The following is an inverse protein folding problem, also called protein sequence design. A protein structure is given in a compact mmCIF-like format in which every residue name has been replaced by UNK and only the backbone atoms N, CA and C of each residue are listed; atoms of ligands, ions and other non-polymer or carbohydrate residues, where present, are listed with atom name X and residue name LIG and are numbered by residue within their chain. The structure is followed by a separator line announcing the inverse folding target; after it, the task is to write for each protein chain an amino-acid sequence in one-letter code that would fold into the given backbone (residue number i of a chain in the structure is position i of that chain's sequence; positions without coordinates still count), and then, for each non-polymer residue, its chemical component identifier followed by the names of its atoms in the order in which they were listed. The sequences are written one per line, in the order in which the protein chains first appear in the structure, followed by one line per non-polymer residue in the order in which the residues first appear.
data_IF_721183476529
#
_entry.id   IF_721183476529
#
_cell.length_a   1.000
_cell.length_b   1.000
_cell.length_c   1.000
_cell.angle_alpha   90.00
_cell.angle_beta   90.00
_cell.angle_gamma   90.00
#
_symmetry.space_group_name_H-M   'P 1'
#
loop_
_entity.id
_entity.type
_entity.pdbx_description
1 polymer ?
#
# COMPACT_ATOMS: atom_id res chain seq x y z
N UNK A 1 4.86 -9.53 4.08
CA UNK A 1 4.00 -9.25 5.59
C UNK A 1 2.91 -7.96 5.23
N UNK A 2 3.07 -6.90 4.75
CA UNK A 2 2.26 -5.65 4.65
C UNK A 2 1.63 -6.03 3.11
N UNK A 3 2.26 -5.98 2.61
CA UNK A 3 1.65 -6.55 0.93
C UNK A 3 0.40 -7.61 1.12
N UNK A 4 0.40 -8.32 1.96
CA UNK A 4 -0.65 -9.80 2.23
C UNK A 4 -1.43 -9.25 3.13
N UNK A 5 -0.82 -8.04 3.77
CA UNK A 5 -2.41 -7.51 4.81
C UNK A 5 -2.98 -6.22 3.97
N UNK A 6 -2.29 -5.11 3.18
CA UNK A 6 -3.03 -4.86 2.24
C UNK A 6 -3.89 -5.38 0.88
N UNK A 7 -3.57 -6.72 0.94
CA UNK A 7 -4.12 -7.51 -0.52
C UNK A 7 -5.88 -7.62 0.03
N UNK A 8 -6.42 -7.46 1.05
CA UNK A 8 -7.69 -7.24 1.44
C UNK A 8 -8.52 -6.24 1.65
N UNK A 9 -7.87 -5.11 1.68
CA UNK A 9 -8.09 -3.90 1.72
C UNK A 9 -8.88 -3.41 3.18
N UNK A 10 -10.01 -2.76 3.10
CA UNK A 10 -10.99 -2.94 3.93
C UNK A 10 -11.77 -4.40 4.65
N UNK A 11 -11.05 -5.65 4.28
CA UNK A 11 -12.01 -6.46 5.31
C UNK A 11 -11.24 -6.86 5.96
N UNK A 12 -10.12 -6.60 5.77
CA UNK A 12 -8.74 -7.41 7.07
C UNK A 12 -8.63 -8.39 6.57
N UNK A 13 -7.73 -9.46 7.01
CA UNK A 13 -7.24 -10.47 7.54
C UNK A 13 -7.14 -10.77 8.77
N UNK A 14 -7.54 -12.38 8.50
CA UNK A 14 -7.16 -13.41 10.10
C UNK A 14 -5.47 -13.85 9.90
N UNK A 15 -5.15 -14.11 11.13
CA UNK A 15 -3.36 -14.78 11.33
C UNK A 15 -3.37 -15.94 10.52
N UNK A 16 -4.49 -16.80 9.73
CA UNK A 16 -4.59 -17.53 8.99
C UNK A 16 -4.91 -17.48 7.94
N UNK A 17 -5.22 -16.15 7.41
CA UNK A 17 -5.58 -15.88 5.88
C UNK A 17 -3.99 -15.18 5.39
N UNK A 18 -3.28 -13.96 6.43
CA UNK A 18 -1.77 -14.06 6.25
C UNK A 18 -0.43 -15.52 6.38
N UNK A 19 -0.94 -16.23 7.14
CA UNK A 19 -0.45 -17.56 7.27
C UNK A 19 -0.43 -18.16 5.65
N UNK A 20 -1.35 -18.53 5.64
CA UNK A 20 -1.59 -19.22 4.01
C UNK A 20 -1.00 -18.14 2.67
N UNK A 21 -1.83 -16.90 2.77
CA UNK A 21 -0.95 -15.86 1.78
C UNK A 21 0.03 -15.46 2.19
N UNK A 22 1.02 -15.45 2.99
CA UNK A 22 2.28 -15.42 2.79
C UNK A 22 3.55 -16.98 2.73
N UNK A 23 2.69 -17.95 3.23
CA UNK A 23 3.47 -18.97 2.88
C UNK A 23 4.71 -18.88 4.04
N UNK A 24 4.66 -18.45 4.96
CA UNK A 24 5.61 -18.20 6.23
C UNK A 24 4.95 -19.49 6.95
N UNK A 25 5.57 -19.70 7.80
CA UNK A 25 5.10 -20.92 9.20
C UNK A 25 4.40 -19.25 10.19
N UNK A 26 2.96 -20.35 11.01
CA UNK A 26 2.54 -18.89 11.91
C UNK A 26 2.91 -18.64 13.37
N UNK A 27 4.06 -18.78 13.84
CA UNK A 27 4.74 -18.60 14.58
C UNK A 27 5.64 -17.47 14.17
N UNK A 28 6.00 -16.91 12.91
CA UNK A 28 6.75 -16.32 11.84
C UNK A 28 5.28 -15.44 11.45
N UNK A 29 4.72 -15.48 11.20
CA UNK A 29 3.42 -14.38 10.88
C UNK A 29 2.69 -13.69 12.56
N UNK A 30 2.86 -14.51 13.02
CA UNK A 30 2.05 -14.06 14.55
C UNK A 30 3.38 -12.85 15.35
N UNK A 31 4.39 -13.19 15.32
CA UNK A 31 5.84 -12.45 15.98
C UNK A 31 5.70 -11.39 15.10
N UNK A 32 5.81 -11.13 13.61
CA UNK A 32 6.00 -10.36 12.65
C UNK A 32 4.53 -9.33 12.97
N UNK A 33 3.74 -9.91 12.92
CA UNK A 33 1.97 -8.97 13.35
C UNK A 33 2.45 -8.28 14.40
N UNK A 34 2.64 -9.02 15.38
CA UNK A 34 2.76 -8.51 16.54
C UNK A 34 3.71 -7.38 16.73
N UNK A 35 4.81 -7.22 16.56
CA UNK A 35 5.43 -6.26 16.05
C UNK A 35 5.61 -5.19 15.15
N UNK A 36 4.61 -5.01 13.87
CA UNK A 36 4.19 -4.48 13.08
C UNK A 36 2.97 -4.02 14.37
N UNK A 37 2.22 -4.34 15.12
CA UNK A 37 1.09 -3.91 15.78
C UNK A 37 1.44 -3.16 16.85
N UNK A 38 2.55 -3.00 17.52
CA UNK A 38 3.48 -2.32 18.46
C UNK A 38 4.09 -1.20 17.72
N UNK A 39 4.38 -0.69 16.67
CA UNK A 39 4.74 -0.04 15.88
C UNK A 39 3.40 0.77 15.25
N UNK A 40 1.97 0.12 15.41
CA UNK A 40 0.88 0.86 15.04
C UNK A 40 0.59 1.15 13.30
N UNK A 41 1.93 0.12 12.31
CA UNK A 41 2.02 0.25 11.20
C UNK A 41 0.70 -1.00 10.85
N UNK A 42 0.61 -1.91 11.78
CA UNK A 42 -1.01 -3.14 11.46
C UNK A 42 -1.79 -2.47 12.93
N UNK A 43 -2.89 -2.25 12.64
CA UNK A 43 -4.34 -2.41 13.29
C UNK A 43 -5.15 -4.15 14.04
N UNK A 44 -5.26 -5.04 14.85
CA UNK A 44 -5.79 -5.98 15.01
C UNK A 44 -7.63 -6.01 16.03
N UNK A 45 -8.49 -5.69 14.93
CA UNK A 45 -9.93 -5.43 15.68
C UNK A 45 -10.16 -5.97 16.74
N UNK A 46 -10.58 -5.46 18.20
CA UNK A 46 -10.63 -5.88 19.23
C UNK A 46 -11.54 -7.77 18.98
N UNK A 47 -12.89 -7.59 18.67
CA UNK A 47 -13.72 -8.58 17.80
C UNK A 47 -13.58 -9.68 17.30
N UNK A 48 -13.28 -9.39 15.96
CA UNK A 48 -12.86 -10.28 14.37
C UNK A 48 -11.79 -10.96 14.83
N UNK A 49 -10.76 -10.10 14.98
CA UNK A 49 -9.17 -10.56 15.05
C UNK A 49 -8.64 -10.31 13.86
N UNK A 50 -8.72 -9.57 12.76
CA UNK A 50 -8.13 -9.14 11.69
C UNK A 50 -7.54 -8.19 11.99
N UNK A 51 -6.46 -8.62 10.84
CA UNK A 51 -5.59 -7.55 11.17
C UNK A 51 -5.85 -6.30 10.04
N UNK A 52 -5.59 -4.84 9.59
CA UNK A 52 -5.55 -4.15 9.28
C UNK A 52 -4.48 -3.39 8.84
N UNK A 53 -4.50 -2.19 7.81
CA UNK A 53 -3.36 -1.50 7.94
C UNK A 53 -4.00 -0.31 8.94
N UNK A 54 -2.80 0.19 9.70
CA UNK A 54 -2.65 1.22 11.01
C UNK A 54 -2.56 2.22 10.35
N UNK A 55 -2.91 3.11 10.80
CA UNK A 55 -3.08 4.83 10.51
C UNK A 55 -1.49 5.39 10.82
N UNK A 56 -0.57 4.88 10.96
CA UNK A 56 1.05 5.20 10.79
C UNK A 56 1.41 5.01 10.09
N UNK A 57 1.27 3.77 9.25
CA UNK A 57 0.93 3.26 7.46
C UNK A 57 1.09 4.92 6.87
N UNK A 58 -0.36 5.28 7.21
CA UNK A 58 -0.21 6.75 6.53
C UNK A 58 0.02 7.77 6.77
N UNK A 59 0.87 8.80 8.05
CA UNK A 59 1.68 9.26 8.27
C UNK A 59 2.90 8.85 7.23
N UNK A 60 3.43 7.96 8.01
CA UNK A 60 4.43 7.43 6.78
C UNK A 60 4.40 7.19 5.49
N UNK A 61 3.57 7.05 5.28
CA UNK A 61 3.15 7.49 3.43
C UNK A 61 3.37 8.86 2.87
N UNK A 62 2.79 9.94 3.78
CA UNK A 62 2.65 11.30 3.70
C UNK A 62 4.09 12.00 3.93
N UNK A 63 5.03 11.10 4.84
CA UNK A 63 7.01 11.61 4.93
C UNK A 63 7.66 11.24 3.78
N UNK A 64 6.79 9.84 3.05
CA UNK A 64 8.25 8.98 2.35
C UNK A 64 7.56 9.34 0.84
N UNK A 65 7.59 10.87 0.75
CA UNK A 65 7.21 11.75 -0.56
C UNK A 65 7.91 10.73 -1.77
N UNK A 66 7.52 10.51 -2.84
CA UNK A 66 8.40 10.25 -4.02
C UNK A 66 9.61 10.90 -4.41
N UNK A 67 10.70 10.36 -4.22
CA UNK A 67 12.29 11.52 -4.86
C UNK A 67 11.78 11.79 -5.70
N UNK A 68 11.36 11.52 -6.88
CA UNK A 68 10.97 11.93 -8.21
C UNK A 68 9.51 12.07 -8.12
N UNK A 69 9.17 13.15 -8.32
CA UNK A 69 7.70 13.81 -8.44
C UNK A 69 7.64 14.03 -10.17
N UNK A 70 7.12 12.96 -11.20
CA UNK A 70 6.89 12.78 -12.52
C UNK A 70 6.41 13.36 -12.58
N UNK A 71 4.87 13.03 -11.72
CA UNK A 71 3.10 13.25 -12.16
C UNK A 71 3.59 15.09 -11.96
N UNK A 72 3.78 15.82 -10.88
CA UNK A 72 3.77 17.23 -11.00
C UNK A 72 4.79 17.42 -11.76
N UNK A 73 5.98 17.21 -12.36
CA UNK A 73 6.55 17.88 -13.26
C UNK A 73 6.47 17.74 -14.61
N UNK A 74 5.62 16.96 -15.05
CA UNK A 74 4.44 16.80 -16.36
C UNK A 74 3.37 16.89 -16.27
N UNK A 75 2.61 17.33 -15.05
CA UNK A 75 1.38 17.80 -15.43
C UNK A 75 0.98 18.58 -16.10
N UNK A 76 2.31 19.84 -16.17
CA UNK A 76 1.90 21.45 -16.94
C UNK A 76 2.05 20.60 -18.94
N UNK A 77 3.07 20.02 -18.88
CA UNK A 77 3.00 19.72 -20.44
C UNK A 77 1.87 18.74 -20.45
N UNK A 78 1.54 17.86 -19.69
CA UNK A 78 0.47 16.70 -19.81
C UNK A 78 -1.15 17.39 -20.12
N UNK A 79 -1.41 18.77 -19.65
CA UNK A 79 -2.43 19.15 -19.98
C UNK A 79 -2.07 20.05 -21.17
N UNK A 80 -1.58 20.61 -21.40
CA UNK A 80 -0.79 21.20 -22.92
C UNK A 80 -1.54 20.48 -23.97
N UNK A 81 -0.63 19.45 -23.76
CA UNK A 81 -1.18 17.73 -25.20
C UNK A 81 -2.68 17.50 -24.94
N UNK A 82 -3.28 17.45 -23.68
CA UNK A 82 -4.79 16.83 -23.91
C UNK A 82 -5.29 18.15 -24.20
N UNK A 83 -5.25 19.48 -23.97
CA UNK A 83 -5.70 20.51 -24.65
C UNK A 83 -5.47 20.78 -26.03
N UNK A 84 -4.52 20.22 -26.81
CA UNK A 84 -4.15 20.45 -28.07
C UNK A 84 -4.61 19.41 -28.58
N UNK A 85 -4.99 18.21 -28.65
CA UNK A 85 -5.14 16.83 -29.22
C UNK A 85 -6.40 16.63 -28.76
N UNK A 86 -7.35 17.41 -28.04
CA UNK A 86 -8.50 17.44 -27.26
C UNK A 86 -8.86 15.62 -26.81
N UNK A 87 -7.78 14.94 -26.18
CA UNK A 87 -7.76 13.77 -26.10
C UNK A 87 -7.56 13.30 -24.54
N UNK A 88 -7.39 12.29 -24.00
CA UNK A 88 -7.05 11.65 -22.63
C UNK A 88 -5.95 11.52 -22.71
N UNK A 89 -4.70 12.48 -21.97
CA UNK A 89 -3.53 11.84 -21.94
C UNK A 89 -3.41 10.96 -20.29
N UNK A 90 -2.26 9.79 -20.47
CA UNK A 90 -2.32 9.37 -19.43
C UNK A 90 -0.57 9.11 -19.48
N UNK A 91 -0.12 9.45 -18.31
CA UNK A 91 1.24 9.52 -17.57
C UNK A 91 1.44 7.66 -17.15
N UNK A 92 2.07 7.02 -17.15
CA UNK A 92 2.61 5.93 -16.85
C UNK A 92 4.18 5.81 -16.05
N UNK A 93 4.31 5.34 -14.98
CA UNK A 93 5.90 5.25 -14.38
C UNK A 93 5.90 3.96 -14.28
N UNK A 94 6.80 3.46 -14.54
CA UNK A 94 7.68 1.93 -14.19
C UNK A 94 7.83 1.95 -12.99
N UNK A 95 7.41 1.21 -11.87
CA UNK A 95 7.39 0.76 -10.25
C UNK A 95 7.56 -0.47 -10.52
N UNK A 96 8.90 -1.10 -10.47
CA UNK A 96 9.53 -2.26 -10.19
C UNK A 96 8.97 -3.06 -11.92
N UNK A 97 8.61 -3.91 -11.66
CA UNK A 97 7.76 -4.60 -12.93
C UNK A 97 6.15 -4.21 -13.19
N UNK A 98 5.74 -3.48 -13.04
CA UNK A 98 4.51 -2.83 -13.27
C UNK A 98 4.55 -1.39 -13.11
N UNK A 99 3.74 -1.21 -14.52
CA UNK A 99 3.26 0.09 -14.99
C UNK A 99 2.24 0.75 -13.85
N UNK A 100 2.52 2.16 -13.01
CA UNK A 100 1.85 2.41 -12.39
C UNK A 100 1.40 4.20 -12.80
#
# INVERSE_FOLDING_TARGET
MLRVVASRGKSGMRLSDVTAASGLPTSTCFRLLQRLEVEGIVERHPVTRKYFLGPLLYELGLLARPRFQLAERCGPILGELAEHTQDTIYLSERRGLEAV
#
